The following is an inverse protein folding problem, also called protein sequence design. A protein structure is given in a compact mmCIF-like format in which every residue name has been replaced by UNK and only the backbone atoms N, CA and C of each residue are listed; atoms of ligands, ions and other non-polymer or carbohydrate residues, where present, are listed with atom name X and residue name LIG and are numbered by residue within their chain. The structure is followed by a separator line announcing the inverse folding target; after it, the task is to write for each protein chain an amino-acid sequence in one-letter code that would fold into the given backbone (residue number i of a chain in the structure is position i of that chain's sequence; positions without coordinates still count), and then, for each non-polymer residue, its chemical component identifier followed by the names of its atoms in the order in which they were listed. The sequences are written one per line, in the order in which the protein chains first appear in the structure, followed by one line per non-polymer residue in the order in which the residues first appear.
data_IF_179644772370
#
_entry.id   IF_179644772370
#
_cell.length_a   1.000
_cell.length_b   1.000
_cell.length_c   1.000
_cell.angle_alpha   90.00
_cell.angle_beta   90.00
_cell.angle_gamma   90.00
#
_symmetry.space_group_name_H-M   'P 1'
#
loop_
_entity.id
_entity.type
_entity.pdbx_description
1 polymer ?
#
# COMPACT_ATOMS: atom_id res chain seq x y z
N UNK A 1 -9.64 7.50 44.37
CA UNK A 1 -8.66 7.90 43.47
C UNK A 1 -8.17 9.33 43.22
N UNK A 2 -6.71 9.17 43.15
CA UNK A 2 -5.84 10.11 42.77
C UNK A 2 -6.38 10.41 41.35
N UNK A 3 -6.36 12.43 41.16
CA UNK A 3 -6.28 13.17 40.04
C UNK A 3 -6.23 14.10 40.00
N UNK A 4 -5.62 14.77 39.03
CA UNK A 4 -5.70 16.21 38.86
C UNK A 4 -6.35 16.92 38.10
N UNK A 5 -7.26 17.89 38.35
CA UNK A 5 -8.31 18.45 37.91
C UNK A 5 -7.25 20.30 37.09
N UNK A 6 -7.88 20.58 35.88
CA UNK A 6 -7.34 21.66 35.85
C UNK A 6 -8.68 22.60 35.40
N UNK A 7 -9.10 23.37 36.20
CA UNK A 7 -10.03 24.15 35.85
C UNK A 7 -9.94 25.40 34.97
N UNK A 8 -11.39 25.45 34.23
CA UNK A 8 -11.20 26.52 32.99
C UNK A 8 -12.12 27.72 34.13
N UNK A 9 -11.78 29.31 33.64
CA UNK A 9 -12.40 30.39 34.56
C UNK A 9 -13.84 30.05 34.63
N UNK A 10 -14.29 30.01 33.60
CA UNK A 10 -15.70 29.26 33.60
C UNK A 10 -16.42 27.75 34.72
N UNK A 11 -15.84 27.54 35.82
CA UNK A 11 -16.38 26.59 36.24
C UNK A 11 -15.71 25.17 35.88
N UNK A 12 -15.99 24.71 34.56
CA UNK A 12 -16.07 23.32 33.89
C UNK A 12 -14.25 22.97 34.01
N UNK A 13 -13.59 21.91 34.03
CA UNK A 13 -12.40 21.44 33.38
C UNK A 13 -12.15 20.00 33.11
N UNK A 14 -10.88 20.03 32.48
CA UNK A 14 -10.68 18.76 32.32
C UNK A 14 -9.50 17.86 33.63
N UNK A 15 -9.80 16.53 34.02
CA UNK A 15 -9.44 15.97 34.69
C UNK A 15 -8.57 14.61 34.36
N UNK A 16 -7.35 14.89 34.86
CA UNK A 16 -6.52 13.60 34.38
C UNK A 16 -6.43 12.65 35.91
N UNK A 17 -7.22 11.13 35.42
CA UNK A 17 -7.82 10.50 36.64
C UNK A 17 -6.37 9.41 36.81
N UNK A 18 -6.31 8.66 37.67
CA UNK A 18 -5.93 7.05 37.46
C UNK A 18 -6.80 6.05 36.51
N UNK A 19 -6.50 5.11 36.01
CA UNK A 19 -7.30 4.26 35.50
C UNK A 19 -7.99 3.37 36.57
N UNK A 20 -8.93 2.88 36.03
CA UNK A 20 -10.26 2.53 37.00
C UNK A 20 -9.89 0.98 37.30
N UNK A 21 -8.49 -0.14 36.42
CA UNK A 21 -7.75 -0.99 37.46
C UNK A 21 -6.40 -0.31 37.49
N UNK A 22 -5.88 -1.55 38.40
CA UNK A 22 -4.69 -1.52 38.55
C UNK A 22 -3.96 -1.72 37.10
N UNK A 23 -3.03 -1.34 36.82
CA UNK A 23 -2.21 -1.59 35.34
C UNK A 23 -0.99 -2.82 35.97
N UNK A 24 -0.20 -3.89 35.53
CA UNK A 24 0.31 -4.37 35.72
C UNK A 24 1.83 -4.08 35.58
N UNK A 25 2.29 -2.55 35.20
CA UNK A 25 3.48 -1.89 35.55
C UNK A 25 3.10 -0.27 35.44
N UNK A 26 4.01 0.48 35.67
CA UNK A 26 3.53 1.63 36.18
C UNK A 26 3.87 2.58 34.32
N UNK A 27 2.73 3.22 33.89
CA UNK A 27 2.64 3.91 32.56
C UNK A 27 3.12 5.41 32.84
N UNK A 28 4.00 5.45 31.61
CA UNK A 28 4.57 6.77 31.56
C UNK A 28 3.35 7.21 30.31
N UNK A 29 2.94 8.50 30.25
CA UNK A 29 2.78 9.45 29.54
C UNK A 29 3.40 10.98 29.47
N UNK A 30 4.94 10.61 28.31
CA UNK A 30 5.87 12.20 28.16
C UNK A 30 4.98 13.14 27.16
N UNK A 31 4.41 14.03 27.76
CA UNK A 31 4.83 15.16 27.03
C UNK A 31 5.45 15.75 26.42
N UNK A 32 5.59 16.27 25.07
CA UNK A 32 6.40 17.14 24.60
C UNK A 32 6.99 18.33 25.45
N UNK A 33 8.28 18.60 25.40
CA UNK A 33 8.92 19.24 25.97
C UNK A 33 9.64 20.47 25.20
N UNK A 34 9.34 20.73 24.21
CA UNK A 34 10.13 21.41 22.85
C UNK A 34 9.49 21.86 21.54
N UNK A 35 8.23 21.56 21.84
CA UNK A 35 7.20 22.00 20.71
C UNK A 35 5.77 21.96 21.77
N UNK A 36 4.57 23.09 21.57
CA UNK A 36 3.64 23.21 21.73
C UNK A 36 2.94 22.12 21.33
N UNK A 37 1.92 21.27 21.88
CA UNK A 37 1.04 19.88 21.54
C UNK A 37 -0.15 19.97 22.49
N UNK A 38 -1.12 19.65 21.42
CA UNK A 38 -2.33 18.97 21.61
C UNK A 38 -2.42 17.60 21.99
N UNK A 39 -3.12 17.16 23.07
CA UNK A 39 -3.18 15.68 23.60
C UNK A 39 -4.49 15.42 22.71
N UNK A 40 -4.15 13.75 21.73
CA UNK A 40 -5.49 13.61 20.69
C UNK A 40 -6.11 12.98 22.09
N UNK A 41 -7.35 12.97 21.94
CA UNK A 41 -8.13 12.27 22.58
C UNK A 41 -9.51 11.14 21.88
N UNK A 42 -9.98 10.64 22.25
CA UNK A 42 -10.80 9.50 21.85
C UNK A 42 -12.45 10.34 22.08
N UNK A 43 -13.65 10.50 21.58
CA UNK A 43 -14.62 10.76 21.69
C UNK A 43 -15.53 9.62 21.96
N UNK A 44 -16.56 9.17 22.77
CA UNK A 44 -17.84 7.86 23.18
C UNK A 44 -17.50 7.11 22.17
N UNK A 45 -17.06 7.52 20.84
CA UNK A 45 -17.32 6.41 19.74
C UNK A 45 -16.18 5.41 19.44
N UNK A 46 -15.20 5.71 20.17
CA UNK A 46 -13.63 5.45 20.41
C UNK A 46 -12.98 6.35 18.70
N UNK A 47 -13.29 7.10 18.27
CA UNK A 47 -13.11 7.72 17.48
C UNK A 47 -11.98 8.97 17.81
N UNK A 48 -10.55 8.63 16.96
CA UNK A 48 -9.57 9.99 17.80
C UNK A 48 -10.13 11.31 17.00
N UNK A 49 -10.15 12.38 18.10
CA UNK A 49 -10.80 13.51 17.65
C UNK A 49 -9.47 14.40 17.14
N UNK A 50 -9.20 15.39 16.33
CA UNK A 50 -8.42 16.32 15.73
C UNK A 50 -6.95 16.29 15.08
N UNK A 51 -7.11 14.44 14.68
CA UNK A 51 -6.11 14.31 13.93
C UNK A 51 -6.44 14.93 12.54
N UNK A 52 -5.33 15.58 11.81
CA UNK A 52 -5.44 16.08 10.32
C UNK A 52 -4.53 15.65 9.88
N UNK A 53 -3.72 15.28 10.35
CA UNK A 53 -2.30 14.32 9.48
C UNK A 53 -1.33 13.26 10.82
N UNK A 54 -0.56 12.75 10.00
CA UNK A 54 0.49 11.27 11.03
C UNK A 54 1.64 12.06 10.22
N UNK A 55 2.65 12.38 10.77
CA UNK A 55 4.30 12.95 10.18
C UNK A 55 3.42 14.24 9.37
N UNK A 56 2.71 15.15 9.50
CA UNK A 56 2.94 16.48 8.11
C UNK A 56 1.97 16.27 7.01
N UNK A 57 1.98 14.25 6.87
CA UNK A 57 0.91 14.40 5.97
C UNK A 57 -0.41 14.04 6.18
N UNK A 58 -1.22 14.34 4.91
CA UNK A 58 -2.76 13.88 5.18
C UNK A 58 -2.93 12.12 5.17
N UNK A 59 -4.11 12.46 6.12
CA UNK A 59 -4.65 11.18 6.43
C UNK A 59 -5.31 10.17 5.55
N UNK A 60 -5.70 11.17 4.41
CA UNK A 60 -6.44 10.11 3.35
C UNK A 60 -5.58 10.26 2.07
N UNK A 61 -6.30 9.19 0.99
CA UNK A 61 -5.94 9.22 -0.42
C UNK A 61 -4.33 8.77 -0.21
N UNK A 62 -3.71 7.92 0.82
CA UNK A 62 -2.11 7.42 0.97
C UNK A 62 -2.04 7.32 0.02
N UNK A 63 -2.98 6.11 -0.24
CA UNK A 63 -2.76 4.77 -0.97
C UNK A 63 -2.80 5.26 -2.56
N UNK A 64 -1.52 4.88 -3.10
CA UNK A 64 -1.67 5.45 -4.69
C UNK A 64 -2.13 4.39 -5.25
N UNK A 65 -2.16 2.97 -4.74
CA UNK A 65 -2.70 2.34 -5.85
C UNK A 65 -4.12 1.86 -5.91
N UNK A 66 -5.04 2.20 -6.55
CA UNK A 66 -6.35 1.53 -6.91
C UNK A 66 -6.56 0.53 -7.46
N UNK A 67 -7.38 -0.36 -6.66
CA UNK A 67 -7.74 -1.89 -6.74
C UNK A 67 -6.37 -2.71 -6.32
N UNK A 68 -5.48 -2.58 -5.16
CA UNK A 68 -4.09 -3.04 -5.37
C UNK A 68 -4.37 -4.38 -4.57
N UNK A 69 -6.03 -4.64 -3.86
CA UNK A 69 -6.56 -5.86 -3.87
C UNK A 69 -6.76 -6.71 -4.88
N UNK A 70 -6.67 -6.42 -5.97
CA UNK A 70 -7.45 -6.68 -7.16
C UNK A 70 -9.02 -7.79 -7.41
N UNK A 71 -9.38 -6.82 -6.76
CA UNK A 71 -10.74 -7.49 -6.32
C UNK A 71 -11.44 -7.10 -7.98
N UNK A 72 -11.17 -6.08 -8.23
CA UNK A 72 -11.97 -5.47 -9.48
C UNK A 72 -11.35 -5.93 -10.64
N UNK A 73 -12.42 -6.81 -11.71
CA UNK A 73 -12.39 -7.19 -12.60
C UNK A 73 -13.36 -7.30 -13.96
N UNK A 74 -13.78 -5.94 -14.09
CA UNK A 74 -14.93 -5.36 -15.00
C UNK A 74 -15.13 -5.76 -16.32
N UNK A 75 -13.98 -6.23 -16.95
CA UNK A 75 -13.50 -6.74 -18.09
C UNK A 75 -13.67 -8.41 -18.77
N UNK A 76 -13.21 -9.02 -17.58
CA UNK A 76 -13.18 -10.41 -17.51
C UNK A 76 -12.00 -10.66 -16.57
N UNK A 77 -11.97 -11.84 -15.71
CA UNK A 77 -11.33 -12.80 -15.03
C UNK A 77 -9.84 -13.31 -15.79
N UNK A 78 -9.77 -13.18 -17.06
CA UNK A 78 -9.12 -14.24 -17.21
C UNK A 78 -8.71 -13.54 -19.38
N UNK A 79 -7.71 -13.40 -19.65
CA UNK A 79 -7.37 -12.88 -20.95
C UNK A 79 -5.80 -13.28 -21.84
N UNK A 80 -5.63 -13.42 -22.86
CA UNK A 80 -4.39 -13.37 -23.66
C UNK A 80 -4.15 -12.47 -24.13
N UNK A 81 -5.31 -11.55 -24.89
CA UNK A 81 -4.46 -10.13 -25.37
C UNK A 81 -3.63 -9.39 -24.25
N UNK A 82 -2.97 -8.22 -24.53
CA UNK A 82 -2.28 -7.21 -24.13
C UNK A 82 -2.93 -6.18 -23.83
N UNK A 83 -2.59 -5.26 -22.40
CA UNK A 83 -3.27 -4.20 -22.51
C UNK A 83 -4.34 -4.49 -21.21
N UNK A 84 -5.18 -3.52 -20.94
CA UNK A 84 -6.51 -3.61 -19.73
C UNK A 84 -7.25 -4.39 -20.00
N UNK A 85 -7.13 -5.72 -19.67
CA UNK A 85 -8.14 -6.92 -20.23
C UNK A 85 -8.51 -7.79 -18.44
N UNK A 86 -8.31 -7.34 -17.64
CA UNK A 86 -8.45 -8.04 -16.12
C UNK A 86 -8.63 -7.05 -15.37
N UNK A 87 -7.57 -7.69 -14.43
CA UNK A 87 -7.52 -6.36 -13.48
C UNK A 87 -7.51 -5.36 -13.45
N UNK A 88 -8.58 -4.63 -12.89
CA UNK A 88 -9.19 -2.81 -13.38
C UNK A 88 -7.53 -2.19 -12.76
N UNK A 89 -7.61 -1.14 -13.36
CA UNK A 89 -6.14 -0.39 -13.59
C UNK A 89 -4.81 -1.05 -13.41
N UNK A 90 -4.25 -2.19 -14.09
CA UNK A 90 -3.51 -2.99 -14.16
C UNK A 90 -3.15 -3.37 -16.00
N UNK A 91 -2.41 -3.64 -16.36
CA UNK A 91 -2.04 -3.34 -17.98
C UNK A 91 -0.85 -4.30 -17.99
N UNK A 92 -0.96 -5.44 -19.10
CA UNK A 92 0.21 -6.23 -19.14
C UNK A 92 0.57 -5.83 -20.41
N UNK A 93 1.55 -5.98 -20.88
CA UNK A 93 2.49 -5.79 -21.68
C UNK A 93 3.86 -6.82 -22.16
N UNK A 94 4.08 -7.51 -23.65
CA UNK A 94 4.40 -8.22 -23.56
C UNK A 94 4.83 -8.21 -25.33
N UNK A 95 6.32 -9.05 -25.29
CA UNK A 95 6.72 -8.86 -26.21
C UNK A 95 7.75 -9.94 -26.52
N UNK A 96 7.83 -10.47 -28.31
CA UNK A 96 9.07 -11.52 -28.41
C UNK A 96 8.81 -12.84 -27.69
N UNK A 97 7.85 -12.79 -27.05
CA UNK A 97 6.62 -14.58 -26.63
C UNK A 97 6.52 -14.92 -28.28
N UNK A 98 6.92 -16.48 -28.11
CA UNK A 98 6.02 -17.40 -29.07
C UNK A 98 4.64 -17.63 -28.76
N UNK A 99 4.54 -17.64 -27.89
CA UNK A 99 3.10 -17.79 -27.00
C UNK A 99 2.58 -16.85 -26.53
N UNK A 100 1.25 -16.10 -26.45
CA UNK A 100 0.85 -15.07 -25.43
C UNK A 100 0.59 -16.03 -24.27
N UNK A 101 1.68 -14.72 -22.90
CA UNK A 101 0.68 -15.15 -21.83
C UNK A 101 -0.57 -14.89 -21.41
N UNK A 102 -1.16 -15.49 -20.67
CA UNK A 102 -2.54 -15.54 -19.98
C UNK A 102 -2.39 -14.80 -18.64
N UNK A 103 -2.97 -13.52 -18.67
CA UNK A 103 -3.13 -12.90 -17.46
C UNK A 103 -4.58 -12.96 -16.82
N UNK A 104 -4.89 -13.14 -15.68
CA UNK A 104 -5.76 -14.06 -14.89
C UNK A 104 -6.02 -13.06 -12.94
N UNK A 105 -7.20 -13.07 -12.99
CA UNK A 105 -7.41 -12.70 -11.84
C UNK A 105 -7.93 -14.14 -11.43
N UNK A 106 -7.14 -14.36 -9.68
CA UNK A 106 -7.52 -15.71 -9.39
C UNK A 106 -7.27 -15.95 -7.77
N UNK A 107 -7.99 -16.49 -7.28
CA UNK A 107 -8.36 -16.68 -5.79
C UNK A 107 -6.54 -16.52 -5.12
N UNK A 108 -7.11 -15.50 -3.68
CA UNK A 108 -5.96 -16.09 -2.95
C UNK A 108 -6.03 -17.39 -2.09
N UNK A 109 -5.38 -18.34 -1.72
CA UNK A 109 -5.59 -19.61 -1.06
C UNK A 109 -5.71 -19.32 0.58
N UNK A 110 -6.55 -19.79 0.85
CA UNK A 110 -6.86 -19.85 2.26
C UNK A 110 -5.64 -20.42 2.97
N UNK A 111 -4.88 -20.27 4.41
CA UNK A 111 -4.59 -20.24 5.31
C UNK A 111 -3.15 -19.80 4.58
N UNK A 112 -2.34 -18.61 3.78
CA UNK A 112 -1.37 -18.14 3.22
C UNK A 112 -2.04 -17.08 3.40
N UNK A 113 -0.21 -16.22 4.43
CA UNK A 113 -0.19 -15.16 4.88
C UNK A 113 -0.85 -13.76 4.11
N UNK A 114 -0.81 -13.85 2.95
CA UNK A 114 -1.78 -12.96 2.21
C UNK A 114 -2.97 -13.05 2.37
N UNK A 115 -3.55 -14.39 2.61
CA UNK A 115 -5.04 -14.29 2.68
C UNK A 115 -5.82 -14.07 4.31
N UNK A 116 -4.38 -14.23 5.68
CA UNK A 116 -4.74 -14.23 6.72
C UNK A 116 -4.99 -12.49 7.00
N UNK A 117 -4.59 -11.75 5.83
CA UNK A 117 -4.03 -9.97 5.80
C UNK A 117 -5.23 -9.44 4.83
N UNK A 118 -6.38 -10.72 5.02
CA UNK A 118 -7.08 -9.81 3.88
C UNK A 118 -7.20 -9.72 2.56
N UNK A 119 -6.25 -10.27 2.07
CA UNK A 119 -6.51 -10.32 0.83
C UNK A 119 -7.26 -11.77 0.19
N UNK A 120 -8.15 -11.31 -0.89
CA UNK A 120 -9.14 -12.55 -1.65
C UNK A 120 -8.61 -12.95 -3.28
N UNK A 121 -8.24 -11.90 -3.78
CA UNK A 121 -7.63 -12.02 -5.03
C UNK A 121 -6.18 -11.76 -5.50
N UNK A 122 -5.96 -11.79 -6.37
CA UNK A 122 -4.59 -11.88 -7.05
C UNK A 122 -4.60 -11.72 -8.42
N UNK A 123 -3.51 -11.16 -8.85
CA UNK A 123 -2.92 -11.09 -10.27
C UNK A 123 -2.07 -12.17 -10.84
N UNK A 124 -1.98 -12.56 -11.92
CA UNK A 124 -1.45 -13.91 -11.89
C UNK A 124 -1.42 -13.93 -13.37
N UNK A 125 0.04 -14.24 -13.97
CA UNK A 125 0.46 -13.88 -15.56
C UNK A 125 0.85 -15.51 -15.31
N UNK A 126 0.81 -16.32 -16.39
CA UNK A 126 1.33 -17.58 -16.95
C UNK A 126 1.57 -17.70 -17.86
N UNK A 127 3.09 -17.89 -18.30
CA UNK A 127 3.59 -18.23 -19.49
C UNK A 127 3.21 -18.99 -20.60
N UNK A 128 3.35 -18.44 -21.87
CA UNK A 128 2.65 -19.59 -23.10
C UNK A 128 4.05 -20.77 -23.17
N UNK A 129 3.98 -21.65 -24.04
CA UNK A 129 5.27 -22.41 -24.60
C UNK A 129 6.33 -21.13 -25.31
N UNK A 130 7.55 -21.45 -24.34
CA UNK A 130 8.80 -20.90 -25.28
C UNK A 130 9.34 -21.78 -26.24
N UNK A 131 9.44 -21.89 -27.03
CA UNK A 131 10.15 -23.07 -27.85
C UNK A 131 11.39 -22.79 -28.48
N UNK A 132 11.60 -21.30 -29.15
CA UNK A 132 12.33 -20.35 -29.30
C UNK A 132 13.66 -19.75 -28.30
N UNK A 133 13.07 -20.55 -27.02
CA UNK A 133 13.75 -19.74 -25.55
C UNK A 133 13.40 -17.77 -25.92
N UNK A 134 14.10 -17.41 -24.98
CA UNK A 134 13.83 -15.72 -24.81
C UNK A 134 15.08 -14.94 -25.31
N UNK A 135 14.99 -14.10 -25.91
CA UNK A 135 15.70 -13.16 -26.46
C UNK A 135 15.82 -11.82 -25.91
N UNK A 136 16.91 -10.96 -26.06
CA UNK A 136 17.74 -9.94 -25.18
C UNK A 136 16.48 -9.10 -24.75
N UNK A 137 15.61 -8.97 -26.44
CA UNK A 137 14.25 -7.83 -26.06
C UNK A 137 12.65 -8.54 -25.26
N UNK A 138 12.79 -10.03 -25.01
CA UNK A 138 11.39 -10.51 -24.63
C UNK A 138 11.00 -10.10 -23.47
N UNK A 139 9.84 -9.67 -23.11
CA UNK A 139 10.08 -9.51 -22.11
C UNK A 139 8.27 -9.55 -21.67
N UNK A 140 7.74 -10.12 -20.55
CA UNK A 140 6.64 -9.89 -19.60
C UNK A 140 6.28 -8.93 -19.14
N UNK A 141 5.42 -7.92 -18.94
CA UNK A 141 5.65 -6.90 -17.75
C UNK A 141 4.20 -6.43 -17.66
N UNK A 142 3.69 -6.69 -16.30
CA UNK A 142 2.66 -5.62 -16.09
C UNK A 142 3.08 -4.65 -15.14
N UNK A 143 1.71 -3.31 -15.23
CA UNK A 143 1.94 -2.15 -15.06
C UNK A 143 0.90 -1.16 -14.28
N UNK A 144 1.03 -0.69 -13.81
CA UNK A 144 0.05 0.54 -13.23
C UNK A 144 0.77 1.60 -13.49
N UNK A 145 -0.12 2.86 -13.85
CA UNK A 145 0.24 3.93 -14.13
C UNK A 145 -0.90 4.91 -13.20
N UNK A 146 -0.12 5.47 -12.84
CA UNK A 146 -0.34 6.74 -11.84
C UNK A 146 -1.13 7.71 -12.02
N UNK A 147 -1.95 8.17 -11.91
CA UNK A 147 -2.47 9.45 -12.59
C UNK A 147 -2.20 10.74 -11.83
N UNK A 148 -1.83 11.53 -12.35
CA UNK A 148 -1.28 12.79 -11.62
C UNK A 148 -2.07 13.38 -10.41
N UNK A 149 -3.69 13.23 -10.94
CA UNK A 149 -4.68 13.85 -10.01
C UNK A 149 -4.65 13.06 -8.69
N UNK A 150 -4.26 12.14 -8.70
CA UNK A 150 -3.97 10.58 -7.57
C UNK A 150 -2.77 11.04 -6.83
N UNK A 151 -1.41 11.31 -7.07
CA UNK A 151 -0.58 12.00 -7.05
C UNK A 151 -0.80 13.09 -6.17
N UNK A 152 -1.16 14.27 -7.01
CA UNK A 152 -1.58 15.52 -6.22
C UNK A 152 -2.68 15.58 -4.94
N UNK A 153 -3.54 14.55 -4.90
CA UNK A 153 -4.35 14.26 -3.55
C UNK A 153 -4.03 13.58 -2.38
N UNK A 154 -2.93 12.45 -3.13
CA UNK A 154 -1.68 12.16 -2.05
C UNK A 154 -1.61 12.60 -0.53
N UNK A 155 -1.01 13.86 -1.03
CA UNK A 155 -0.13 15.02 -0.42
C UNK A 155 1.42 14.38 -0.93
N UNK A 156 1.70 13.36 -1.75
CA UNK A 156 2.78 13.15 -2.25
C UNK A 156 3.94 14.10 -2.53
N UNK A 157 4.64 14.89 -1.81
CA UNK A 157 5.77 15.78 -2.49
C UNK A 157 6.77 15.57 -3.56
N UNK A 158 6.22 14.92 -4.70
CA UNK A 158 7.01 13.92 -5.77
C UNK A 158 8.43 14.88 -5.96
N UNK A 159 8.23 16.23 -6.18
CA UNK A 159 9.25 16.75 -6.53
C UNK A 159 10.45 17.46 -5.03
N UNK A 160 10.22 16.46 -4.25
CA UNK A 160 10.98 16.43 -3.03
C UNK A 160 12.07 15.45 -2.89
N UNK A 161 13.43 15.68 -2.76
CA UNK A 161 14.34 14.45 -2.05
C UNK A 161 14.10 14.08 -0.75
N UNK A 162 13.29 15.01 0.09
CA UNK A 162 12.88 14.08 1.75
C UNK A 162 11.86 13.67 1.16
N UNK A 163 10.96 13.80 0.08
CA UNK A 163 9.47 12.95 0.38
C UNK A 163 9.45 11.67 -0.20
N UNK A 164 8.82 10.69 0.15
CA UNK A 164 9.36 9.26 0.24
C UNK A 164 7.91 8.51 -0.20
N UNK A 165 8.13 7.51 -1.08
CA UNK A 165 6.78 7.02 -1.03
C UNK A 165 7.52 5.34 -0.62
N UNK A 166 6.04 4.24 -0.23
CA UNK A 166 6.71 3.05 0.04
C UNK A 166 5.93 2.22 -0.79
N UNK A 167 6.63 0.91 -1.49
CA UNK A 167 5.90 0.49 -1.98
C UNK A 167 5.79 -1.33 -1.42
N UNK A 168 4.83 -1.75 -1.01
CA UNK A 168 4.82 -3.35 -0.39
C UNK A 168 3.95 -4.14 -1.40
N UNK A 169 4.03 -5.07 -1.62
CA UNK A 169 3.40 -6.06 -2.34
C UNK A 169 3.58 -7.41 -1.82
N UNK A 170 2.73 -8.53 -2.15
CA UNK A 170 3.17 -9.72 -2.04
C UNK A 170 3.34 -10.85 -3.27
N UNK A 171 4.41 -11.32 -3.78
CA UNK A 171 4.77 -11.82 -4.81
C UNK A 171 5.11 -13.58 -4.61
N UNK A 172 4.38 -14.22 -6.06
CA UNK A 172 4.25 -15.69 -5.89
C UNK A 172 5.12 -15.75 -7.13
N UNK A 173 6.23 -17.30 -7.13
CA UNK A 173 6.62 -17.38 -8.44
C UNK A 173 6.57 -18.86 -8.51
N UNK A 174 6.85 -19.62 -9.55
CA UNK A 174 6.72 -20.95 -10.05
C UNK A 174 7.98 -21.19 -9.79
N UNK A 175 9.07 -20.31 -10.36
CA UNK A 175 10.37 -20.71 -10.66
C UNK A 175 10.73 -19.35 -10.39
N UNK A 176 12.22 -20.01 -9.05
CA UNK A 176 13.40 -19.18 -8.80
C UNK A 176 14.13 -18.62 -9.53
N UNK A 177 14.01 -17.15 -9.69
CA UNK A 177 14.78 -16.32 -10.69
C UNK A 177 14.82 -14.57 -9.94
N UNK A 178 15.64 -14.20 -10.41
CA UNK A 178 15.10 -12.60 -10.73
C UNK A 178 14.10 -12.18 -11.22
N UNK A 179 13.42 -11.32 -10.70
CA UNK A 179 12.34 -10.40 -11.32
C UNK A 179 12.68 -8.94 -11.03
N UNK A 180 12.27 -8.06 -11.73
CA UNK A 180 12.42 -6.52 -11.31
C UNK A 180 11.30 -5.71 -11.31
N UNK A 181 11.52 -4.71 -10.38
CA UNK A 181 10.21 -4.41 -9.98
C UNK A 181 11.14 -2.66 -10.48
N UNK A 182 10.68 -1.88 -11.75
CA UNK A 182 10.87 -0.70 -12.00
C UNK A 182 9.60 0.65 -12.06
N UNK A 183 10.20 1.58 -11.40
CA UNK A 183 9.59 3.08 -11.38
C UNK A 183 9.81 3.72 -12.89
N UNK A 184 9.15 4.32 -13.19
CA UNK A 184 9.38 5.48 -14.59
C UNK A 184 8.63 6.50 -13.97
N UNK A 185 9.41 7.41 -14.34
CA UNK A 185 8.54 9.03 -14.21
C UNK A 185 8.40 9.13 -15.75
N UNK A 186 7.57 9.95 -16.40
CA UNK A 186 7.17 10.19 -18.03
C UNK A 186 8.23 11.01 -18.44
N UNK A 187 9.17 11.79 -17.94
CA UNK A 187 10.55 12.82 -18.09
C UNK A 187 11.77 11.89 -17.48
N UNK A 188 11.43 10.79 -16.86
CA UNK A 188 12.88 10.57 -16.11
C UNK A 188 13.39 9.40 -16.47
N UNK A 189 14.65 8.37 -16.29
CA UNK A 189 15.14 7.29 -16.45
C UNK A 189 14.13 6.16 -15.51
N UNK A 190 14.88 5.16 -16.48
CA UNK A 190 13.86 3.73 -15.82
C UNK A 190 14.79 3.34 -14.64
N UNK A 191 14.37 3.06 -13.29
CA UNK A 191 14.75 2.42 -12.46
C UNK A 191 14.32 1.29 -11.90
N UNK A 192 15.62 0.06 -12.30
CA UNK A 192 15.27 -1.25 -11.57
C UNK A 192 15.77 -1.44 -10.39
N UNK A 193 15.01 -2.42 -10.29
CA UNK A 193 15.25 -2.66 -8.57
C UNK A 193 14.82 -4.11 -8.71
N UNK A 194 15.54 -5.38 -8.81
CA UNK A 194 15.72 -6.74 -8.68
C UNK A 194 15.24 -7.40 -7.20
N UNK A 195 14.32 -8.59 -7.85
CA UNK A 195 13.48 -8.59 -6.51
C UNK A 195 13.83 -10.07 -6.31
N UNK A 196 14.38 -11.01 -5.81
CA UNK A 196 14.54 -12.29 -5.36
C UNK A 196 12.88 -12.94 -4.72
N UNK A 197 13.06 -13.70 -5.25
CA UNK A 197 11.67 -14.62 -5.19
C UNK A 197 12.04 -15.97 -4.16
N UNK A 198 12.14 -16.18 -2.94
CA UNK A 198 12.82 -17.07 -2.66
C UNK A 198 11.98 -18.58 -3.11
N UNK A 199 12.53 -19.97 -2.86
CA UNK A 199 11.98 -20.78 -3.15
C UNK A 199 11.48 -21.57 -1.62
#
# INVERSE_FOLDING_TARGET
MASIKLKHSGGNGVIIAAPTSNPASDKTLTLPSDVDGTVVSKDSSNSLQNITGINGGQLGNRNLIINGAMQVAQRGTSSTSSGFQTIDRFEVEYTGTDEAPTQAQVDVSAGTTPYTNGFRKSFKITNGNQTGGAGASDRIRYRYKFEAQDIANSGWNYTSSSSFVTLSFWVKASVAQNYYFSVLSGDGTLQNFPMETGS
#
